data_IF_082349529329
#
_entry.id   IF_082349529329
#
_cell.length_a   1.000
_cell.length_b   1.000
_cell.length_c   1.000
_cell.angle_alpha   90.00
_cell.angle_beta   90.00
_cell.angle_gamma   90.00
#
_symmetry.space_group_name_H-M   'P 1'
#
loop_
_entity.id
_entity.type
_entity.pdbx_description
1 polymer ?
#
# COMPACT_ATOMS: atom_id res chain seq x y z
N UNK A 1 -15.46 -0.71 7.36
CA UNK A 1 -14.47 -1.47 7.54
C UNK A 1 -13.40 -1.78 8.89
N UNK A 2 -13.39 -2.92 9.54
CA UNK A 2 -13.34 -3.22 11.02
C UNK A 2 -11.84 -3.01 10.61
N UNK A 3 -10.73 -1.81 11.63
CA UNK A 3 -9.12 -2.48 11.90
C UNK A 3 -8.79 -3.55 11.73
N UNK A 4 -9.31 -4.72 12.32
CA UNK A 4 -8.74 -6.15 12.66
C UNK A 4 -7.90 -6.51 11.42
N UNK A 5 -8.59 -6.20 10.24
CA UNK A 5 -8.22 -6.73 9.34
C UNK A 5 -7.03 -6.38 8.30
N UNK A 6 -5.94 -4.50 8.85
CA UNK A 6 -5.30 -4.31 8.64
C UNK A 6 -3.72 -5.01 9.25
N UNK A 7 -4.02 -5.79 10.57
CA UNK A 7 -3.31 -5.64 11.53
C UNK A 7 -2.86 -7.28 10.76
N UNK A 8 -3.74 -8.47 10.86
CA UNK A 8 -3.24 -9.66 10.13
C UNK A 8 -2.14 -9.77 9.31
N UNK A 9 -2.35 -8.73 7.85
CA UNK A 9 -1.48 -9.13 6.61
C UNK A 9 -0.03 -8.82 7.16
N UNK A 10 0.21 -7.51 8.45
CA UNK A 10 1.81 -7.46 8.32
C UNK A 10 2.27 -8.66 9.37
N UNK A 11 1.48 -9.50 10.47
CA UNK A 11 1.96 -10.45 11.23
C UNK A 11 2.17 -11.93 10.21
N UNK A 12 1.86 -11.91 9.31
CA UNK A 12 1.82 -13.53 8.59
C UNK A 12 3.14 -13.75 8.02
N UNK A 13 3.89 -12.42 7.25
CA UNK A 13 4.56 -12.21 6.91
C UNK A 13 6.01 -13.00 7.44
N UNK A 14 5.96 -12.56 8.62
CA UNK A 14 6.68 -12.85 10.23
C UNK A 14 6.74 -14.64 10.22
N UNK A 15 5.54 -15.30 10.50
CA UNK A 15 5.59 -16.44 10.80
C UNK A 15 6.08 -17.60 9.57
N UNK A 16 5.86 -17.59 8.40
CA UNK A 16 6.96 -18.18 7.21
C UNK A 16 8.20 -18.29 7.39
N UNK A 17 9.20 -17.68 8.06
CA UNK A 17 10.15 -17.56 7.78
C UNK A 17 10.54 -18.70 9.04
N UNK A 18 9.89 -19.00 10.04
CA UNK A 18 10.12 -20.30 11.36
C UNK A 18 9.94 -21.28 11.05
N UNK A 19 9.26 -21.64 9.82
CA UNK A 19 9.06 -22.77 9.69
C UNK A 19 10.24 -23.34 8.54
N UNK A 20 11.51 -23.13 7.73
CA UNK A 20 12.31 -23.05 6.94
C UNK A 20 13.55 -22.94 7.65
N UNK A 21 13.45 -22.93 8.94
CA UNK A 21 15.04 -23.59 10.32
C UNK A 21 15.17 -24.75 10.24
N UNK A 22 13.86 -25.65 10.55
CA UNK A 22 13.45 -27.09 11.23
C UNK A 22 14.11 -27.61 9.87
N UNK A 23 14.11 -27.67 8.08
CA UNK A 23 15.01 -28.84 7.61
C UNK A 23 16.31 -28.40 7.24
N UNK A 24 17.41 -28.68 7.67
CA UNK A 24 18.68 -28.87 7.31
C UNK A 24 18.70 -30.31 6.18
N UNK A 25 18.39 -29.59 4.88
CA UNK A 25 19.17 -30.44 3.89
C UNK A 25 18.96 -29.89 2.32
N UNK A 26 20.24 -29.66 1.81
CA UNK A 26 20.72 -28.95 0.83
C UNK A 26 20.10 -28.12 -0.02
N UNK A 27 20.52 -27.71 -0.48
CA UNK A 27 20.02 -25.96 -1.06
C UNK A 27 19.78 -26.29 -2.93
N UNK A 28 18.32 -26.36 -3.16
CA UNK A 28 18.05 -26.04 -4.59
C UNK A 28 18.22 -25.34 -4.49
N UNK A 29 18.38 -24.76 -6.41
CA UNK A 29 18.55 -23.22 -7.16
C UNK A 29 16.71 -22.89 -6.63
N UNK A 30 16.23 -23.44 -6.51
CA UNK A 30 14.48 -23.39 -6.54
C UNK A 30 14.04 -22.43 -5.00
N UNK A 31 14.72 -23.35 -3.80
CA UNK A 31 14.87 -22.90 -2.64
C UNK A 31 15.34 -21.69 -2.49
N UNK A 32 16.45 -21.01 -2.82
CA UNK A 32 16.75 -20.14 -2.55
C UNK A 32 15.91 -18.72 -3.32
N UNK A 33 15.72 -18.90 -4.45
CA UNK A 33 14.75 -17.24 -5.29
C UNK A 33 14.08 -18.00 -4.81
N UNK A 34 12.84 -18.71 -3.89
CA UNK A 34 11.64 -18.43 -3.55
C UNK A 34 12.21 -17.83 -1.84
N UNK A 35 13.17 -17.95 -0.89
CA UNK A 35 13.23 -16.97 0.09
C UNK A 35 14.01 -15.69 -0.57
N UNK A 36 14.93 -15.88 -1.26
CA UNK A 36 15.09 -14.11 -1.89
C UNK A 36 14.10 -13.15 -2.33
N UNK A 37 12.52 -14.15 -2.90
CA UNK A 37 11.87 -13.30 -3.46
C UNK A 37 10.63 -12.88 -1.72
N UNK A 38 10.92 -13.41 -1.18
CA UNK A 38 10.28 -13.44 0.36
C UNK A 38 10.45 -12.47 0.99
N UNK A 39 12.08 -12.25 1.16
CA UNK A 39 12.31 -11.26 2.00
C UNK A 39 12.47 -9.66 1.09
N UNK A 40 12.36 -9.44 -0.35
CA UNK A 40 12.25 -8.57 -0.93
C UNK A 40 10.60 -7.77 -0.78
N UNK A 41 9.47 -9.00 -1.04
CA UNK A 41 8.51 -8.71 -0.69
C UNK A 41 7.96 -7.92 0.66
N UNK A 42 8.88 -8.65 1.70
CA UNK A 42 8.65 -7.71 3.20
C UNK A 42 9.68 -6.38 3.04
N UNK A 43 10.58 -6.26 2.43
CA UNK A 43 11.13 -4.75 2.87
C UNK A 43 10.03 -3.62 1.65
N UNK A 44 9.81 -4.25 0.72
CA UNK A 44 9.01 -3.43 0.04
C UNK A 44 7.21 -3.20 0.55
N UNK A 45 6.79 -4.57 1.67
CA UNK A 45 5.48 -3.81 1.92
C UNK A 45 5.82 -2.88 3.35
N UNK A 46 6.90 -3.23 3.82
CA UNK A 46 7.73 -2.34 5.00
C UNK A 46 7.56 -0.78 4.52
N UNK A 47 8.25 -0.48 3.43
CA UNK A 47 8.70 0.47 2.76
C UNK A 47 7.06 1.16 1.99
N UNK A 48 5.79 0.63 1.80
CA UNK A 48 4.69 1.18 1.15
C UNK A 48 4.35 1.62 2.62
N UNK A 49 4.24 1.10 3.44
CA UNK A 49 3.17 1.42 4.85
C UNK A 49 3.60 2.74 5.14
N UNK A 50 5.55 2.51 5.21
CA UNK A 50 6.27 4.11 5.45
C UNK A 50 5.61 5.18 4.62
N UNK A 51 5.59 4.96 3.13
CA UNK A 51 4.96 5.99 2.24
C UNK A 51 3.88 6.04 2.60
N UNK A 52 2.84 5.24 3.20
CA UNK A 52 1.47 5.83 3.31
C UNK A 52 1.34 6.55 4.66
N UNK A 53 2.15 6.61 5.46
CA UNK A 53 1.99 7.43 6.61
C UNK A 53 2.81 8.59 6.49
N UNK A 54 3.76 8.33 5.31
CA UNK A 54 4.19 9.88 5.31
C UNK A 54 2.92 10.76 4.77
N UNK A 55 2.46 10.47 3.38
CA UNK A 55 1.16 10.87 2.81
C UNK A 55 0.18 11.12 3.86
N UNK A 56 -0.16 10.34 4.83
CA UNK A 56 -1.22 10.73 5.51
C UNK A 56 -1.10 11.59 6.71
N UNK A 57 0.18 11.82 6.68
CA UNK A 57 0.51 13.04 7.83
C UNK A 57 0.31 14.01 6.97
N UNK A 58 0.89 14.13 5.85
CA UNK A 58 0.97 15.40 4.73
C UNK A 58 -0.59 16.14 4.94
N UNK A 59 -0.76 15.01 4.39
CA UNK A 59 -2.81 15.12 4.10
C UNK A 59 -3.51 15.49 4.85
N UNK A 60 -3.23 15.33 6.33
CA UNK A 60 -3.49 15.95 7.98
C UNK A 60 -3.40 17.14 7.97
N UNK A 61 -2.01 17.63 7.69
CA UNK A 61 -1.53 18.94 8.09
C UNK A 61 -1.97 19.93 6.89
N UNK A 62 -2.04 19.08 5.84
CA UNK A 62 -2.88 20.41 4.52
C UNK A 62 -4.50 20.46 5.10
N UNK A 63 -5.23 19.57 5.47
CA UNK A 63 -6.51 19.66 6.50
C UNK A 63 -6.64 20.62 7.69
N UNK A 64 -5.50 20.75 8.27
CA UNK A 64 -5.22 21.76 8.91
C UNK A 64 -4.79 23.40 8.89
N UNK A 65 -4.19 23.12 7.53
CA UNK A 65 -3.86 24.52 7.74
C UNK A 65 -5.22 25.43 6.95
N UNK A 66 -6.26 24.09 5.72
CA UNK A 66 -7.41 24.64 5.36
C UNK A 66 -8.28 25.84 6.18
N UNK A 67 -8.53 24.63 7.34
CA UNK A 67 -9.40 24.89 8.79
C UNK A 67 -8.60 25.90 9.29
N UNK A 68 -7.59 26.25 9.93
CA UNK A 68 -7.17 27.48 9.99
C UNK A 68 -7.30 29.16 8.96
N UNK A 69 -7.35 28.70 7.77
CA UNK A 69 -7.46 29.50 7.20
C UNK A 69 -8.75 30.29 6.63
N UNK A 70 -9.93 28.98 7.48
CA UNK A 70 -10.97 29.32 7.09
C UNK A 70 -11.75 30.15 8.39
N UNK A 71 -10.84 29.57 9.94
CA UNK A 71 -11.20 30.64 10.68
C UNK A 71 -10.66 31.87 10.55
N UNK A 72 -9.55 31.82 9.99
CA UNK A 72 -8.95 33.58 9.66
C UNK A 72 -9.84 34.48 8.90
N UNK A 73 -10.42 33.85 7.87
CA UNK A 73 -11.40 34.49 7.08
C UNK A 73 -12.27 34.85 7.96
N UNK A 74 -12.87 33.80 8.70
CA UNK A 74 -14.35 34.21 9.81
C UNK A 74 -14.08 34.95 10.28
N UNK A 75 -12.82 35.04 11.06
CA UNK A 75 -12.43 36.41 11.97
C UNK A 75 -12.33 37.68 11.34
N UNK A 76 -11.78 37.58 9.91
CA UNK A 76 -11.89 38.95 9.09
C UNK A 76 -13.06 39.45 8.70
N UNK A 77 -13.96 38.54 8.33
CA UNK A 77 -15.24 39.08 7.44
C UNK A 77 -16.67 39.23 8.49
N UNK A 78 -16.44 38.00 9.45
CA UNK A 78 -17.80 38.05 10.94
C UNK A 78 -17.37 39.03 11.79
N UNK A 79 -16.11 38.19 12.99
CA UNK A 79 -15.82 39.28 14.12
C UNK A 79 -15.00 40.08 13.68
N UNK A 80 -14.81 40.28 12.71
CA UNK A 80 -13.65 41.93 12.41
C UNK A 80 -12.67 42.10 13.70
N UNK A 81 -12.53 41.09 13.57
CA UNK A 81 -10.64 40.69 14.22
C UNK A 81 -9.61 40.29 13.50
N UNK A 82 -8.72 41.22 13.08
CA UNK A 82 -7.04 40.90 12.64
C UNK A 82 -6.85 40.29 13.67
N UNK A 83 -6.28 40.51 14.45
CA UNK A 83 -5.48 39.80 15.97
C UNK A 83 -6.03 37.90 15.82
N UNK A 84 -7.44 37.82 15.71
CA UNK A 84 -8.08 36.63 15.44
C UNK A 84 -7.34 36.02 14.16
N UNK A 85 -7.40 36.47 12.96
CA UNK A 85 -7.33 36.40 11.70
C UNK A 85 -5.61 36.51 11.72
N UNK A 86 -4.68 36.77 12.52
CA UNK A 86 -3.25 37.11 12.47
C UNK A 86 -3.18 35.35 12.83
N UNK A 87 -3.31 35.54 14.55
CA UNK A 87 -3.44 34.11 14.97
C UNK A 87 -2.91 33.06 14.18
N UNK A 88 -4.38 32.84 13.51
CA UNK A 88 -5.28 31.69 12.42
C UNK A 88 -3.79 31.76 10.78
N UNK A 89 -4.06 32.47 10.66
CA UNK A 89 -2.59 32.55 9.45
C UNK A 89 -1.33 31.85 10.07
N UNK A 90 -1.18 32.38 11.23
CA UNK A 90 0.25 31.59 12.02
C UNK A 90 0.06 29.89 12.31
N UNK A 91 -0.63 30.01 12.49
CA UNK A 91 -1.24 28.23 12.47
C UNK A 91 -1.57 27.74 11.25
N UNK A 92 -1.89 28.59 10.15
CA UNK A 92 -2.18 27.76 8.74
C UNK A 92 -0.58 27.68 8.34
N UNK A 93 0.62 28.89 8.39
CA UNK A 93 2.02 28.83 8.12
C UNK A 93 2.69 27.72 8.96
N UNK A 94 2.48 27.48 9.88
CA UNK A 94 2.79 26.20 10.69
C UNK A 94 2.23 24.91 10.20
N UNK A 95 0.91 24.34 10.53
CA UNK A 95 0.78 23.64 9.56
C UNK A 95 1.48 23.42 8.12
N UNK A 96 1.40 24.40 7.18
CA UNK A 96 2.01 24.03 6.17
C UNK A 96 3.36 23.55 6.35
N UNK A 97 4.11 23.99 7.02
CA UNK A 97 5.30 23.71 7.78
C UNK A 97 5.15 22.36 8.11
N UNK A 98 4.60 21.44 8.73
CA UNK A 98 4.53 20.43 9.33
C UNK A 98 4.00 19.40 8.28
N UNK A 99 3.09 19.66 7.34
CA UNK A 99 2.81 19.32 6.12
C UNK A 99 4.02 19.07 5.42
N UNK A 100 5.09 20.02 4.71
CA UNK A 100 5.95 20.24 4.06
C UNK A 100 7.49 18.82 4.64
N UNK A 101 7.46 19.10 5.86
CA UNK A 101 8.55 18.09 6.77
C UNK A 101 8.10 16.12 6.20
N UNK A 102 6.86 16.12 5.50
CA UNK A 102 6.33 15.11 5.76
C UNK A 102 6.11 14.64 3.85
N UNK A 103 6.13 15.46 3.15
CA UNK A 103 5.58 15.41 2.07
C UNK A 103 6.83 14.73 0.97
N UNK A 104 6.53 14.38 0.02
CA UNK A 104 7.73 13.87 -1.42
C UNK A 104 8.06 15.10 -2.27
N UNK A 105 9.08 15.49 -3.06
CA UNK A 105 9.63 16.73 -3.04
C UNK A 105 8.72 18.12 -3.99
N UNK A 106 7.91 17.21 -4.92
CA UNK A 106 6.64 17.85 -5.96
C UNK A 106 6.43 18.29 -4.87
N UNK A 107 5.41 17.75 -4.17
CA UNK A 107 4.50 18.41 -3.09
C UNK A 107 5.09 19.39 -2.28
N UNK A 108 6.15 19.50 -1.83
CA UNK A 108 7.01 20.17 -1.19
C UNK A 108 7.41 21.40 -2.02
N UNK A 109 7.26 21.74 -3.09
CA UNK A 109 7.56 23.05 -3.60
C UNK A 109 5.77 23.81 -3.73
N UNK A 110 5.25 22.52 -4.29
CA UNK A 110 3.68 23.23 -4.40
C UNK A 110 3.28 24.11 -2.97
N UNK A 111 3.47 23.41 -1.58
CA UNK A 111 3.22 23.74 -0.58
C UNK A 111 3.98 25.20 -0.21
N UNK A 112 5.31 25.48 -0.79
CA UNK A 112 6.21 26.34 -0.40
C UNK A 112 5.64 27.75 -1.28
N UNK A 113 5.26 27.39 -2.47
CA UNK A 113 4.25 28.55 -3.17
C UNK A 113 2.68 29.26 -2.31
N UNK A 114 1.98 28.19 -1.82
CA UNK A 114 0.95 28.63 -0.92
C UNK A 114 1.63 29.20 1.02
N UNK A 115 2.65 28.61 1.19
CA UNK A 115 3.39 29.55 2.27
C UNK A 115 3.55 30.71 1.96
N UNK A 116 3.84 31.44 0.71
CA UNK A 116 4.25 32.35 0.57
C UNK A 116 2.88 33.18 0.43
N UNK A 117 1.59 32.60 -0.13
CA UNK A 117 0.47 33.41 -0.54
C UNK A 117 0.11 33.16 1.03
N UNK A 118 0.02 32.38 1.73
CA UNK A 118 -0.31 32.45 3.30
C UNK A 118 0.38 33.88 4.16
N UNK A 119 1.70 34.29 3.70
CA UNK A 119 2.54 35.29 4.47
C UNK A 119 2.13 36.34 3.33
N UNK A 120 1.48 36.21 2.63
CA UNK A 120 0.90 37.39 1.81
C UNK A 120 -0.16 38.21 2.19
N UNK A 121 -0.78 37.31 2.77
CA UNK A 121 -2.02 37.46 3.50
C UNK A 121 -2.15 37.82 5.00
N UNK A 122 -1.26 37.12 5.48
CA UNK A 122 -0.80 37.52 6.84
C UNK A 122 -0.03 38.82 6.94
N UNK A 123 0.99 39.31 5.57
CA UNK A 123 1.05 40.61 5.92
C UNK A 123 0.23 41.55 5.77
N UNK A 124 -1.09 41.28 4.83
CA UNK A 124 -1.97 42.15 4.77
C UNK A 124 -3.28 42.25 5.67
N UNK A 125 -3.18 41.51 6.42
CA UNK A 125 -3.77 41.63 7.91
C UNK A 125 -3.14 42.42 8.94
N UNK A 126 -2.04 42.25 9.02
CA UNK A 126 -0.94 42.92 10.04
C UNK A 126 -0.76 44.05 9.40
N UNK A 127 -0.67 44.73 7.94
CA UNK A 127 -0.59 45.98 7.79
C UNK A 127 -1.74 47.19 6.98
N UNK A 128 -3.18 46.10 8.18
CA UNK A 128 -4.45 46.83 7.46
C UNK A 128 -4.70 46.77 6.55
N UNK A 129 -4.19 46.42 5.34
CA UNK A 129 -4.98 46.92 4.58
C UNK A 129 -6.01 46.76 3.29
N UNK A 130 -6.42 47.41 2.77
CA UNK A 130 -7.91 47.18 1.91
C UNK A 130 -8.27 45.93 0.83
N UNK A 131 -7.10 45.37 0.79
CA UNK A 131 -7.14 43.91 0.19
C UNK A 131 -6.86 42.62 1.41
N UNK A 132 -6.61 43.09 2.66
CA UNK A 132 -6.30 42.16 3.58
C UNK A 132 -7.83 40.63 3.32
N UNK A 133 -8.96 41.14 3.18
CA UNK A 133 -9.65 39.69 2.98
C UNK A 133 -10.00 39.30 1.73
N UNK A 134 -9.76 39.85 0.75
CA UNK A 134 -9.10 39.45 -0.42
C UNK A 134 -8.12 38.16 -0.77
N UNK A 135 -6.84 38.70 -0.09
CA UNK A 135 -5.77 37.92 -0.04
C UNK A 135 -5.96 36.98 0.69
N UNK A 136 -6.49 37.23 2.02
CA UNK A 136 -6.86 35.93 3.11
C UNK A 136 -7.48 34.64 2.25
N UNK A 137 -9.19 35.58 0.93
CA UNK A 137 -9.20 34.68 0.52
C UNK A 137 -8.86 34.13 -0.49
N UNK A 138 -7.91 34.26 -1.07
CA UNK A 138 -7.11 33.55 -2.04
C UNK A 138 -6.18 32.93 -1.56
N UNK A 139 -5.60 33.17 -0.38
CA UNK A 139 -5.05 31.89 0.29
C UNK A 139 -6.12 30.48 0.71
N UNK A 140 -7.20 31.02 1.22
CA UNK A 140 -8.18 29.69 1.34
C UNK A 140 -8.16 28.82 0.21
N UNK A 141 -8.51 29.71 -1.03
CA UNK A 141 -9.41 28.74 -2.33
C UNK A 141 -8.09 28.09 -2.89
N UNK A 142 -6.81 28.80 -2.28
CA UNK A 142 -5.72 27.53 -3.14
C UNK A 142 -5.08 26.53 -1.80
N UNK A 143 -5.47 26.75 -0.86
CA UNK A 143 -5.12 25.84 -0.25
C UNK A 143 -5.88 24.54 0.00
N UNK A 144 -7.77 24.85 0.05
CA UNK A 144 -8.60 24.30 -0.23
C UNK A 144 -8.32 23.03 -1.84
N UNK A 145 -8.27 23.83 -2.78
CA UNK A 145 -7.86 23.10 -4.26
C UNK A 145 -6.58 22.08 -3.93
N UNK A 146 -5.50 22.42 -2.96
CA UNK A 146 -4.43 22.13 -2.89
C UNK A 146 -4.73 20.89 -1.85
N UNK A 147 -5.39 20.97 -0.45
CA UNK A 147 -5.85 19.82 0.06
C UNK A 147 -6.52 18.67 -0.27
N UNK A 148 -7.85 19.40 -1.34
CA UNK A 148 -8.58 18.56 -1.86
C UNK A 148 -8.04 16.91 -3.14
N UNK A 149 -7.15 18.07 -4.04
CA UNK A 149 -6.38 17.20 -4.52
C UNK A 149 -5.36 16.33 -4.36
N UNK A 150 -4.34 16.55 -3.20
CA UNK A 150 -3.83 15.46 -2.43
C UNK A 150 -4.98 14.84 -1.38
N UNK A 151 -5.77 15.01 -0.90
CA UNK A 151 -6.64 13.59 -0.13
C UNK A 151 -7.04 13.16 -1.52
N UNK A 152 -7.47 13.28 -2.44
CA UNK A 152 -8.07 12.41 -3.78
C UNK A 152 -7.29 11.44 -3.95
N UNK A 153 -5.46 12.27 -4.35
CA UNK A 153 -4.06 11.42 -5.08
C UNK A 153 -3.90 10.42 -3.75
N UNK A 154 -4.23 10.94 -2.57
CA UNK A 154 -3.65 9.99 -0.86
C UNK A 154 -5.10 9.09 -1.17
N UNK A 155 -6.12 9.14 -1.31
CA UNK A 155 -6.99 7.88 -1.33
C UNK A 155 -6.72 6.96 -2.57
N UNK A 156 -6.42 7.11 -3.23
CA UNK A 156 -5.92 6.38 -4.29
C UNK A 156 -4.84 5.55 -4.36
N UNK A 157 -3.92 6.08 -3.86
CA UNK A 157 -2.65 5.77 -3.38
C UNK A 157 -2.60 4.66 -2.27
N UNK A 158 -3.44 5.23 -1.22
CA UNK A 158 -4.50 4.33 -0.21
C UNK A 158 -4.78 3.33 -0.90
N UNK A 159 -5.93 3.06 -1.63
CA UNK A 159 -6.31 1.86 -1.93
C UNK A 159 -5.34 0.96 -2.83
N UNK A 160 -4.73 1.76 -3.92
CA UNK A 160 -3.74 0.79 -4.74
C UNK A 160 -2.77 0.30 -3.76
N UNK A 161 -2.46 0.97 -2.58
CA UNK A 161 -1.42 0.42 -2.05
C UNK A 161 -1.81 -1.19 -0.98
N UNK A 162 -3.33 -1.10 -0.64
CA UNK A 162 -3.85 -2.00 0.24
C UNK A 162 -4.09 -2.96 -0.56
N UNK A 163 -4.53 -3.06 -1.85
CA UNK A 163 -4.69 -4.24 -2.78
C UNK A 163 -3.48 -4.48 -3.04
N UNK A 164 -2.44 -3.65 -3.08
CA UNK A 164 -1.38 -4.73 -3.86
C UNK A 164 -0.50 -5.37 -2.49
N UNK A 165 -0.43 -4.85 -1.41
CA UNK A 165 -0.55 -5.47 0.40
C UNK A 165 -1.23 -7.28 -0.16
N UNK A 166 -2.31 -7.06 -0.28
CA UNK A 166 -3.44 -8.00 0.16
C UNK A 166 -2.74 -8.72 -0.71
N UNK A 167 -3.15 -8.36 -2.01
CA UNK A 167 -2.75 -9.20 -3.52
C UNK A 167 -1.65 -9.97 -2.99
N UNK A 168 -0.18 -9.48 -2.90
CA UNK A 168 1.11 -9.58 -2.22
C UNK A 168 1.36 -10.98 -1.69
N UNK A 169 0.47 -10.79 -0.46
CA UNK A 169 -0.06 -11.00 0.69
C UNK A 169 -0.39 -12.91 0.39
N UNK A 170 -1.45 -12.76 -0.88
CA UNK A 170 -2.41 -14.28 -0.65
C UNK A 170 -1.08 -14.71 -2.17
N UNK A 171 -0.54 -14.14 -2.43
CA UNK A 171 0.48 -15.05 -3.53
C UNK A 171 1.27 -15.68 -2.73
N UNK A 172 1.82 -15.05 -2.01
CA UNK A 172 3.27 -15.85 -0.97
C UNK A 172 2.29 -17.25 -0.43
N UNK A 173 1.21 -17.03 0.41
CA UNK A 173 -0.04 -18.15 0.54
C UNK A 173 0.11 -19.14 0.04
N UNK A 174 -0.11 -18.59 -1.39
CA UNK A 174 -0.10 -19.66 -2.25
C UNK A 174 1.16 -21.00 -2.56
N UNK A 175 2.31 -19.61 -3.13
CA UNK A 175 3.19 -20.37 -2.71
C UNK A 175 3.78 -21.23 -1.93
N UNK A 176 3.50 -20.70 -0.46
CA UNK A 176 3.67 -21.71 0.66
C UNK A 176 3.16 -23.15 0.42
N UNK A 177 1.80 -22.52 -0.02
CA UNK A 177 0.68 -23.97 -0.46
C UNK A 177 1.78 -24.70 -1.04
N UNK A 178 1.48 -24.91 -2.60
CA UNK A 178 2.50 -24.73 -3.36
C UNK A 178 3.72 -25.86 -3.42
N UNK A 179 4.71 -25.27 -1.80
CA UNK A 179 5.77 -26.28 -1.41
C UNK A 179 5.21 -26.88 -0.78
N UNK A 180 4.20 -27.33 0.11
CA UNK A 180 3.57 -28.34 0.94
C UNK A 180 2.95 -29.09 -0.46
N UNK A 181 2.47 -28.81 -0.77
CA UNK A 181 1.79 -30.07 -2.14
C UNK A 181 2.99 -30.84 -2.62
N UNK A 182 4.23 -29.62 -3.20
CA UNK A 182 5.33 -30.56 -3.61
C UNK A 182 6.02 -31.34 -2.72
N UNK A 183 6.73 -30.87 -1.45
CA UNK A 183 6.88 -32.00 -0.33
C UNK A 183 6.08 -33.14 -0.26
N UNK A 184 4.44 -33.55 -0.07
CA UNK A 184 3.48 -34.49 0.00
C UNK A 184 3.81 -34.79 -1.05
N UNK A 185 3.65 -34.50 -2.56
CA UNK A 185 3.82 -35.41 -3.68
C UNK A 185 5.23 -36.23 -3.69
N UNK A 186 6.11 -36.15 -2.79
CA UNK A 186 6.96 -37.17 -2.88
C UNK A 186 6.50 -38.40 -2.62
N UNK A 187 5.60 -38.70 -1.84
CA UNK A 187 5.34 -40.22 -1.60
C UNK A 187 4.07 -40.32 -1.98
N UNK A 188 3.67 -41.74 -2.35
CA UNK A 188 2.29 -41.89 -2.73
C UNK A 188 1.09 -41.88 -1.60
N UNK A 189 1.97 -42.33 -0.71
CA UNK A 189 1.16 -42.41 0.65
C UNK A 189 0.25 -40.75 1.48
N UNK A 190 0.97 -39.60 0.95
CA UNK A 190 0.50 -38.43 0.91
C UNK A 190 -0.22 -37.57 -0.15
N UNK A 191 -0.78 -38.07 -1.69
CA UNK A 191 -1.28 -37.89 -2.26
C UNK A 191 -1.99 -37.12 -1.97
N UNK A 192 -3.12 -37.39 -1.04
CA UNK A 192 -4.43 -37.04 -0.68
C UNK A 192 -3.69 -35.24 -0.03
N UNK A 193 -2.95 -35.24 1.11
CA UNK A 193 -2.20 -34.20 1.75
C UNK A 193 -2.16 -33.32 0.21
N UNK A 194 -1.25 -33.89 -0.63
CA UNK A 194 -0.82 -33.03 -1.90
C UNK A 194 -2.24 -32.75 -2.42
N UNK A 195 -2.67 -32.88 -2.61
CA UNK A 195 -4.47 -32.63 -3.33
C UNK A 195 -5.00 -31.03 -2.60
N UNK A 196 -5.04 -31.64 -0.85
CA UNK A 196 -5.39 -30.12 -0.01
C UNK A 196 -4.96 -29.33 -0.41
N UNK A 197 -3.42 -29.45 -0.34
CA UNK A 197 -2.35 -28.29 -0.38
C UNK A 197 -2.67 -27.36 -2.04
N UNK A 198 -3.43 -27.96 -2.71
CA UNK A 198 -3.12 -27.61 -4.09
C UNK A 198 -4.39 -26.86 -4.22
N UNK A 199 -5.71 -27.34 -3.75
CA UNK A 199 -6.96 -26.59 -3.04
C UNK A 199 -6.58 -25.34 -2.25
N UNK A 200 -5.71 -25.22 -1.40
CA UNK A 200 -5.18 -24.54 -0.36
C UNK A 200 -4.70 -22.92 -1.26
N UNK A 201 -3.73 -23.63 -2.44
CA UNK A 201 -2.85 -22.87 -3.39
C UNK A 201 -4.21 -21.95 -4.07
N UNK A 202 -4.89 -22.45 -5.02
CA UNK A 202 -5.89 -21.82 -5.54
C UNK A 202 -6.84 -21.20 -4.81
N UNK A 203 -7.48 -21.73 -3.67
CA UNK A 203 -7.89 -20.46 -2.96
C UNK A 203 -7.70 -19.08 -3.19
N UNK A 204 -5.85 -19.28 -2.64
CA UNK A 204 -5.10 -18.07 -2.13
C UNK A 204 -4.92 -17.16 -3.90
N UNK A 205 -4.96 -17.69 -4.81
CA UNK A 205 -4.91 -17.43 -6.12
C UNK A 205 -6.74 -16.99 -6.72
N UNK A 206 -7.44 -17.54 -6.01
CA UNK A 206 -8.81 -16.72 -6.18
C UNK A 206 -8.33 -15.54 -5.48
N UNK A 207 -8.24 -15.27 -4.17
CA UNK A 207 -7.89 -14.31 -3.85
C UNK A 207 -7.47 -12.98 -3.96
N UNK A 208 -6.26 -13.07 -4.82
CA UNK A 208 -5.00 -12.46 -4.94
C UNK A 208 -5.61 -12.15 -6.32
N UNK A 209 -6.05 -12.23 -7.15
CA UNK A 209 -6.83 -12.72 -8.35
C UNK A 209 -8.22 -11.46 -7.87
N UNK A 210 -9.04 -10.84 -7.10
CA UNK A 210 -9.73 -9.99 -6.57
C UNK A 210 -9.06 -8.47 -6.72
N UNK A 211 -7.48 -8.81 -5.99
CA UNK A 211 -6.62 -7.73 -5.79
C UNK A 211 -5.87 -7.12 -7.33
N UNK A 212 -5.84 -7.99 -8.19
CA UNK A 212 -5.40 -8.20 -9.48
C UNK A 212 -5.52 -7.17 -10.07
N UNK A 213 -4.78 -5.97 -11.25
CA UNK A 213 -4.79 -5.14 -12.09
C UNK A 213 -5.12 -6.05 -13.43
N UNK A 214 -5.51 -5.22 -14.60
CA UNK A 214 -5.58 -6.41 -15.74
C UNK A 214 -3.76 -6.66 -16.59
N UNK A 215 -3.08 -6.38 -15.80
CA UNK A 215 -1.88 -7.30 -16.10
C UNK A 215 -1.43 -8.09 -15.44
N UNK A 216 -2.11 -8.31 -14.55
CA UNK A 216 -1.54 -9.92 -13.35
C UNK A 216 -2.82 -10.67 -13.21
N UNK A 217 -4.54 -10.29 -13.45
CA UNK A 217 -5.09 -11.08 -13.36
C UNK A 217 -5.49 -12.44 -14.69
N UNK A 218 -4.98 -11.93 -15.83
CA UNK A 218 -4.48 -13.36 -16.83
C UNK A 218 -3.51 -13.99 -16.08
N UNK A 219 -2.49 -13.74 -15.47
CA UNK A 219 -1.28 -14.70 -15.11
C UNK A 219 -1.88 -15.81 -13.76
N UNK A 220 -2.88 -14.69 -13.04
CA UNK A 220 -2.96 -15.57 -11.88
C UNK A 220 -3.91 -16.64 -12.22
N UNK A 221 -5.00 -16.53 -13.19
CA UNK A 221 -5.70 -17.20 -14.08
C UNK A 221 -5.24 -18.28 -14.58
N UNK A 222 -4.22 -17.76 -15.31
CA UNK A 222 -3.24 -19.28 -15.79
C UNK A 222 -2.57 -20.20 -14.40
N UNK A 223 -2.18 -19.80 -13.65
CA UNK A 223 -1.70 -20.75 -12.27
C UNK A 223 -2.82 -21.20 -11.52
N UNK A 224 -4.30 -20.85 -11.56
CA UNK A 224 -5.45 -21.55 -10.93
C UNK A 224 -5.58 -22.68 -12.01
N UNK A 225 -5.95 -22.73 -13.57
CA UNK A 225 -5.76 -23.80 -14.50
C UNK A 225 -4.68 -24.34 -14.23
N UNK A 226 -3.28 -24.06 -14.19
CA UNK A 226 -1.96 -24.90 -13.97
C UNK A 226 -2.05 -26.41 -13.09
N UNK A 227 -2.79 -25.37 -11.71
CA UNK A 227 -3.43 -26.58 -10.54
C UNK A 227 -4.24 -27.37 -10.50
N UNK A 228 -5.38 -26.80 -11.23
CA UNK A 228 -6.55 -27.27 -11.42
C UNK A 228 -6.29 -28.78 -12.53
N UNK A 229 -5.19 -28.59 -13.59
CA UNK A 229 -4.93 -29.57 -14.15
C UNK A 229 -4.09 -30.75 -12.77
N UNK A 230 -3.17 -29.93 -12.91
CA UNK A 230 -1.86 -30.92 -11.89
C UNK A 230 -2.97 -31.88 -10.67
N UNK A 231 -4.29 -31.23 -10.14
CA UNK A 231 -5.15 -31.89 -9.53
C UNK A 231 -5.53 -33.03 -9.56
N UNK A 232 -5.86 -33.42 -11.15
CA UNK A 232 -6.26 -34.30 -12.06
C UNK A 232 -5.23 -35.67 -11.67
N UNK A 233 -3.75 -35.25 -12.37
CA UNK A 233 -2.58 -35.64 -12.33
C UNK A 233 -2.16 -36.90 -10.84
N UNK A 234 -2.44 -35.96 -9.75
CA UNK A 234 -2.47 -36.23 -8.40
C UNK A 234 -3.61 -37.58 -8.36
N UNK A 235 -4.85 -36.95 -8.65
CA UNK A 235 -6.00 -38.25 -8.52
C UNK A 235 -5.83 -39.67 -9.49
N UNK A 236 -4.76 -39.61 -10.21
CA UNK A 236 -4.49 -40.48 -10.74
C UNK A 236 -3.18 -41.15 -10.47
N UNK A 237 -2.51 -40.47 -9.15
CA UNK A 237 -1.55 -41.37 -8.49
C UNK A 237 0.00 -40.71 -9.47
N UNK A 238 -0.42 -40.18 -10.65
CA UNK A 238 0.54 -39.61 -11.51
C UNK A 238 1.72 -39.37 -10.98
N UNK A 239 3.16 -40.00 -10.90
CA UNK A 239 4.73 -39.49 -10.79
C UNK A 239 4.79 -37.88 -11.49
N UNK A 240 4.10 -37.68 -12.50
CA UNK A 240 4.15 -36.37 -13.39
C UNK A 240 3.72 -35.27 -12.73
N UNK A 241 2.72 -35.27 -11.89
CA UNK A 241 2.24 -34.35 -10.66
C UNK A 241 3.64 -33.58 -10.13
N UNK A 242 4.55 -34.16 -10.05
CA UNK A 242 5.70 -33.23 -8.78
C UNK A 242 6.33 -32.45 -9.40
N UNK A 243 6.59 -32.78 -11.39
CA UNK A 243 6.96 -31.88 -12.15
C UNK A 243 6.04 -30.53 -12.26
N UNK A 244 4.72 -30.83 -12.97
CA UNK A 244 4.14 -29.91 -12.49
C UNK A 244 3.58 -28.76 -11.28
N UNK A 245 3.69 -29.47 -10.26
CA UNK A 245 3.92 -28.33 -8.97
C UNK A 245 5.44 -27.53 -9.32
N UNK A 246 6.18 -28.41 -9.58
CA UNK A 246 7.45 -27.70 -9.69
C UNK A 246 8.03 -26.70 -10.92
N UNK A 247 6.79 -27.13 -11.90
CA UNK A 247 6.76 -25.81 -12.98
C UNK A 247 5.31 -24.49 -12.85
N UNK A 248 4.72 -24.99 -11.96
CA UNK A 248 3.70 -24.10 -10.91
C UNK A 248 4.39 -23.13 -10.33
N UNK A 249 5.25 -23.76 -9.42
CA UNK A 249 5.88 -22.96 -8.79
C UNK A 249 7.24 -21.78 -9.41
N UNK A 250 7.87 -22.21 -10.22
CA UNK A 250 8.06 -21.30 -11.54
C UNK A 250 7.79 -20.31 -11.77
N UNK A 251 6.83 -20.71 -12.30
CA UNK A 251 6.11 -19.81 -12.96
C UNK A 251 5.72 -18.47 -11.76
N UNK A 252 5.19 -18.93 -10.87
CA UNK A 252 4.35 -18.38 -9.71
C UNK A 252 5.75 -16.73 -9.15
N UNK A 253 6.79 -17.68 -8.99
CA UNK A 253 8.48 -17.28 -8.67
C UNK A 253 8.93 -15.81 -9.78
N UNK A 254 8.27 -16.32 -11.20
CA UNK A 254 8.62 -14.95 -12.08
C UNK A 254 7.36 -14.11 -12.01
N UNK A 255 5.94 -14.20 -11.21
CA UNK A 255 5.54 -13.40 -11.36
C UNK A 255 5.76 -12.24 -10.26
N UNK A 256 6.39 -12.41 -9.53
CA UNK A 256 6.69 -11.51 -7.97
C UNK A 256 7.87 -10.52 -8.89
N UNK A 257 8.61 -10.74 -9.82
CA UNK A 257 9.92 -10.48 -9.80
C UNK A 257 9.24 -9.23 -11.39
N UNK A 258 8.31 -9.56 -11.83
CA UNK A 258 7.94 -8.45 -13.14
C UNK A 258 6.98 -7.49 -12.86
N UNK A 259 6.27 -7.36 -11.39
CA UNK A 259 5.60 -5.92 -10.71
C UNK A 259 6.78 -5.05 -10.50
#
# INVERSE_FOLDING_TARGET
MNKKNIIIGVLAVLFIVSLIWGYKTNKSAIDSKVITTSENAKTETSDLIASLEKEAKTNYNLLKAKVALLKSKTSLEIDNSKQKSEAELDNAVKYLSEAKSTADEKTKAEIDLLKTKVNTAKNSVVQKKEDALYNVSVAVDETTNMSEKYNDKFQADKEKNIALINRKYAELRAEEALLKAKIASQSEKTYTQAQDYLEEANEWYVRSKEYGNQKTKPYIKQLQKDIENTQTYLKKKDKEARNKISDILQKASELIIKD
#
